data_IF_309372217639
#
_entry.id   IF_309372217639
#
_cell.length_a   1.000
_cell.length_b   1.000
_cell.length_c   1.000
_cell.angle_alpha   90.00
_cell.angle_beta   90.00
_cell.angle_gamma   90.00
#
_symmetry.space_group_name_H-M   'P 1'
#
loop_
_entity.id
_entity.type
_entity.pdbx_description
1 polymer ?
#
# COMPACT_ATOMS: atom_id res chain seq x y z
N UNK A 1 -7.98 22.29 -17.64
CA UNK A 1 -7.44 21.17 -17.45
C UNK A 1 -5.77 21.67 -17.20
N UNK A 2 -5.02 22.43 -16.49
CA UNK A 2 -4.36 23.13 -16.37
C UNK A 2 -3.56 23.00 -14.92
N UNK A 3 -4.63 22.80 -13.93
CA UNK A 3 -3.74 22.67 -12.62
C UNK A 3 -3.95 21.20 -11.79
N UNK A 4 -4.29 20.02 -12.67
CA UNK A 4 -4.27 18.57 -11.88
C UNK A 4 -2.70 18.70 -12.04
N UNK A 5 -2.11 18.87 -12.74
CA UNK A 5 -0.28 18.45 -13.23
C UNK A 5 0.28 18.72 -12.11
N UNK A 6 0.47 19.99 -11.74
CA UNK A 6 1.70 20.57 -10.73
C UNK A 6 1.47 19.99 -9.01
N UNK A 7 0.19 19.41 -8.67
CA UNK A 7 0.28 19.01 -7.41
C UNK A 7 0.61 17.69 -6.78
N UNK A 8 0.12 17.15 -8.02
CA UNK A 8 0.12 15.44 -7.99
C UNK A 8 1.80 15.06 -8.23
N UNK A 9 2.53 16.16 -9.05
CA UNK A 9 3.85 15.93 -9.25
C UNK A 9 4.63 16.42 -8.18
N UNK A 10 4.23 17.79 -7.49
CA UNK A 10 5.10 18.35 -6.43
C UNK A 10 4.36 17.20 -4.91
N UNK A 11 3.38 16.51 -4.74
CA UNK A 11 3.65 15.73 -3.85
C UNK A 11 4.37 14.13 -3.82
N UNK A 12 4.27 13.74 -5.51
CA UNK A 12 5.31 12.75 -5.92
C UNK A 12 7.23 13.05 -5.43
N UNK A 13 7.19 14.18 -5.76
CA UNK A 13 8.56 15.12 -5.62
C UNK A 13 9.25 15.15 -4.16
N UNK A 14 8.21 15.63 -3.48
CA UNK A 14 8.48 16.09 -2.12
C UNK A 14 8.65 14.80 -1.76
N UNK A 15 7.68 13.31 -1.83
CA UNK A 15 7.74 12.26 -0.84
C UNK A 15 9.32 11.40 -1.47
N UNK A 16 9.86 11.82 -2.57
CA UNK A 16 11.22 11.17 -3.15
C UNK A 16 12.48 12.01 -2.37
N UNK A 17 11.80 13.47 -2.13
CA UNK A 17 12.96 14.29 -1.75
C UNK A 17 13.05 14.02 -0.49
N UNK A 18 12.60 13.71 0.43
CA UNK A 18 12.21 13.36 1.55
C UNK A 18 13.10 11.88 2.02
N UNK A 19 13.49 11.43 1.07
CA UNK A 19 14.11 10.38 1.31
C UNK A 19 14.91 10.17 0.45
N UNK A 20 15.21 11.37 -0.41
CA UNK A 20 16.57 11.07 -1.22
C UNK A 20 17.79 11.51 -0.37
N UNK A 21 18.71 10.10 -0.19
CA UNK A 21 20.20 10.46 -0.60
C UNK A 21 20.89 11.75 0.83
N UNK A 22 20.60 12.16 1.34
CA UNK A 22 21.07 13.58 2.06
C UNK A 22 20.42 14.04 3.04
N UNK A 23 19.41 13.23 3.58
CA UNK A 23 18.58 13.29 4.95
C UNK A 23 19.20 12.25 5.62
N UNK A 24 20.51 13.08 6.49
CA UNK A 24 20.64 12.26 7.63
C UNK A 24 19.74 12.51 8.73
N UNK A 25 19.08 11.24 8.41
CA UNK A 25 18.01 10.55 9.74
C UNK A 25 18.15 10.17 10.69
N UNK A 26 19.39 11.05 11.54
CA UNK A 26 20.20 11.07 12.60
C UNK A 26 19.09 11.19 13.62
N UNK A 27 17.92 11.92 13.51
CA UNK A 27 16.98 12.33 14.69
C UNK A 27 16.27 11.07 15.14
N UNK A 28 15.98 10.06 14.69
CA UNK A 28 15.69 8.87 15.02
C UNK A 28 16.08 7.46 15.40
N UNK A 29 18.04 7.98 15.62
CA UNK A 29 18.82 6.94 15.21
C UNK A 29 18.94 6.18 13.81
N UNK A 30 17.95 5.96 12.96
CA UNK A 30 18.07 5.36 11.99
C UNK A 30 18.58 5.61 10.81
N UNK A 31 19.51 4.33 10.07
CA UNK A 31 20.20 4.00 8.77
C UNK A 31 19.73 3.65 7.56
N UNK A 32 20.39 4.31 6.51
CA UNK A 32 20.07 3.28 4.94
C UNK A 32 21.42 2.38 5.05
N UNK A 33 21.37 1.34 5.13
CA UNK A 33 22.14 0.20 4.95
C UNK A 33 23.12 0.54 3.39
N UNK A 34 24.02 0.65 3.49
CA UNK A 34 24.92 0.84 2.54
C UNK A 34 25.06 -0.88 1.34
N UNK A 35 25.55 -0.11 -0.12
CA UNK A 35 25.11 -1.08 -0.56
C UNK A 35 26.51 -2.48 -0.72
N UNK A 36 27.55 -2.09 -0.04
CA UNK A 36 28.17 -3.37 0.61
C UNK A 36 27.84 -3.99 1.93
N UNK A 37 26.94 -3.27 2.86
CA UNK A 37 26.34 -3.90 3.45
C UNK A 37 25.37 -5.03 3.43
N UNK A 38 25.23 -6.29 3.99
CA UNK A 38 24.55 -7.29 3.44
C UNK A 38 22.68 -6.94 3.95
N UNK A 39 22.12 -7.21 2.58
CA UNK A 39 20.47 -6.71 2.32
C UNK A 39 20.00 -7.31 1.52
N UNK A 40 19.05 -6.71 1.56
CA UNK A 40 17.74 -7.42 0.76
C UNK A 40 17.85 -7.41 -1.09
N UNK A 41 19.21 -6.37 -1.37
CA UNK A 41 19.39 -5.93 -3.21
C UNK A 41 19.53 -7.25 -3.90
N UNK A 42 18.96 -6.93 -4.37
CA UNK A 42 18.37 -8.30 -5.83
C UNK A 42 17.34 -9.21 -5.39
N UNK A 43 16.99 -8.91 -4.27
CA UNK A 43 15.49 -10.07 -3.42
C UNK A 43 14.09 -9.93 -4.48
N UNK A 44 13.34 -10.64 -4.22
CA UNK A 44 11.63 -10.39 -4.36
C UNK A 44 11.62 -10.40 -3.02
N UNK A 45 10.20 -9.35 -2.84
CA UNK A 45 9.57 -9.52 -1.70
C UNK A 45 8.61 -9.75 -2.06
N UNK A 46 7.44 -10.32 -1.47
CA UNK A 46 6.01 -10.95 -1.64
C UNK A 46 5.46 -10.53 -0.72
N UNK A 47 4.69 -9.55 0.07
CA UNK A 47 3.26 -8.92 1.24
C UNK A 47 2.53 -9.33 0.97
N UNK A 48 1.13 -9.21 1.59
CA UNK A 48 0.04 -8.65 1.69
C UNK A 48 -0.64 -9.30 3.18
N UNK A 49 -2.24 -8.68 3.60
CA UNK A 49 -3.13 -9.25 4.59
C UNK A 49 -4.67 -9.71 3.92
N UNK A 50 -5.25 -10.23 4.50
CA UNK A 50 -6.42 -10.23 3.92
C UNK A 50 -7.39 -9.98 5.57
N UNK A 51 -8.26 -9.37 4.91
CA UNK A 51 -9.22 -8.65 5.92
C UNK A 51 -11.00 -8.99 6.10
N UNK A 52 -11.10 -9.31 7.44
CA UNK A 52 -12.67 -9.82 6.86
C UNK A 52 -12.98 -9.17 8.24
N UNK A 53 -14.40 -8.04 8.11
CA UNK A 53 -14.91 -7.05 8.96
C UNK A 53 -16.57 -7.94 9.18
N UNK A 54 -17.16 -8.35 10.11
CA UNK A 54 -18.87 -8.15 10.01
C UNK A 54 -19.32 -7.26 11.49
N UNK A 55 -20.35 -6.49 10.87
CA UNK A 55 -20.99 -6.09 11.83
C UNK A 55 -22.39 -6.30 11.80
N UNK A 56 -23.66 -6.77 12.92
CA UNK A 56 -24.25 -7.10 13.16
C UNK A 56 -25.32 -6.54 13.66
N UNK A 57 -26.49 -5.91 13.82
CA UNK A 57 -27.43 -4.73 14.01
C UNK A 57 -28.50 -5.67 14.49
N UNK A 58 -29.46 -5.39 15.30
CA UNK A 58 -30.69 -6.05 15.25
C UNK A 58 -31.70 -6.35 14.27
N UNK A 59 -31.14 -4.85 13.41
CA UNK A 59 -31.99 -4.71 11.86
C UNK A 59 -31.35 -5.09 10.87
N UNK A 60 -30.15 -5.60 10.64
CA UNK A 60 -29.15 -5.49 9.47
C UNK A 60 -28.14 -6.11 9.52
N UNK A 61 -27.37 -6.74 8.80
CA UNK A 61 -25.73 -7.07 8.82
C UNK A 61 -25.10 -7.05 8.00
N UNK A 62 -23.92 -6.50 7.92
CA UNK A 62 -23.21 -5.94 7.10
C UNK A 62 -21.49 -6.45 7.14
N UNK A 63 -20.95 -7.19 5.72
CA UNK A 63 -19.62 -7.35 5.84
C UNK A 63 -19.15 -6.88 5.08
N UNK A 64 -17.47 -6.89 5.17
CA UNK A 64 -16.31 -6.41 4.38
C UNK A 64 -15.66 -7.43 4.07
N UNK A 65 -15.49 -7.98 3.08
CA UNK A 65 -14.28 -9.01 2.53
C UNK A 65 -12.82 -7.53 2.11
N UNK A 66 -11.88 -7.65 2.25
CA UNK A 66 -10.72 -6.91 1.80
C UNK A 66 -9.44 -7.24 1.99
N UNK A 67 -8.69 -7.23 0.57
CA UNK A 67 -7.07 -7.82 0.92
C UNK A 67 -6.50 -6.12 0.66
N UNK A 68 -6.23 -6.55 2.05
CA UNK A 68 -5.11 -4.75 1.88
C UNK A 68 -3.62 -5.75 0.38
N UNK A 69 -3.40 -4.53 -0.15
CA UNK A 69 -2.57 -4.87 -1.40
C UNK A 69 -1.79 -6.36 -1.50
N UNK A 70 -2.06 -7.33 -1.99
CA UNK A 70 -1.09 -8.19 -2.77
C UNK A 70 0.08 -7.85 -3.47
N UNK A 71 0.88 -8.03 -3.09
CA UNK A 71 1.92 -7.44 -4.24
C UNK A 71 3.52 -8.25 -3.74
N UNK A 72 4.69 -7.64 -5.02
CA UNK A 72 5.50 -8.56 -5.55
C UNK A 72 6.37 -7.24 -5.99
N UNK A 73 7.15 -7.41 -5.02
CA UNK A 73 8.39 -6.02 -5.32
C UNK A 73 9.83 -6.18 -5.46
N UNK A 74 10.50 -5.70 -5.72
CA UNK A 74 11.95 -5.98 -6.20
C UNK A 74 13.14 -4.90 -5.80
N UNK A 75 13.98 -5.60 -5.20
CA UNK A 75 15.29 -4.52 -4.33
C UNK A 75 15.75 -3.95 -5.25
N UNK A 76 15.84 -2.84 -5.59
CA UNK A 76 16.52 -2.08 -6.81
C UNK A 76 17.83 -1.84 -5.96
N UNK A 77 18.12 -1.79 -4.75
CA UNK A 77 19.00 -1.81 -3.61
C UNK A 77 18.51 -2.03 -2.40
N UNK A 78 19.49 -1.83 -1.28
CA UNK A 78 19.50 -2.76 0.26
C UNK A 78 18.44 -2.21 0.95
N UNK A 79 17.63 -0.79 0.51
CA UNK A 79 16.42 0.43 0.97
C UNK A 79 15.51 0.23 0.17
N UNK A 80 15.34 0.87 -1.28
CA UNK A 80 14.82 1.02 -1.79
C UNK A 80 13.89 -0.45 -3.01
N UNK A 81 12.36 -0.30 -3.05
CA UNK A 81 11.60 -1.71 -3.30
C UNK A 81 10.64 -0.89 -4.47
N UNK A 82 10.61 -1.64 -5.23
CA UNK A 82 9.98 -0.95 -6.28
C UNK A 82 8.80 -2.20 -6.93
N UNK A 83 7.38 -2.50 -6.72
CA UNK A 83 6.54 -3.43 -6.83
C UNK A 83 5.29 -2.63 -8.13
N UNK A 84 4.77 -4.14 -7.99
CA UNK A 84 3.17 -4.23 -7.87
C UNK A 84 2.25 -4.83 -7.22
N UNK A 85 1.13 -4.35 -6.98
CA UNK A 85 0.04 -4.68 -6.14
C UNK A 85 -1.29 -4.84 -6.83
N UNK A 86 -2.29 -5.70 -6.29
CA UNK A 86 -3.21 -6.09 -6.50
C UNK A 86 -4.25 -6.44 -5.33
N UNK A 87 -5.54 -5.43 -5.02
CA UNK A 87 -6.36 -5.12 -3.78
C UNK A 87 -7.59 -5.40 -4.10
N UNK A 88 -8.72 -6.08 -3.67
CA UNK A 88 -10.15 -6.50 -3.77
C UNK A 88 -10.96 -6.00 -2.77
N UNK A 89 -11.72 -5.45 -2.69
CA UNK A 89 -12.92 -4.84 -1.50
C UNK A 89 -14.29 -5.32 -2.02
N UNK A 90 -15.00 -5.65 -1.03
CA UNK A 90 -16.18 -6.20 -1.35
C UNK A 90 -17.32 -5.84 -0.37
N UNK A 91 -18.48 -5.04 -0.03
CA UNK A 91 -19.07 -4.85 1.21
C UNK A 91 -20.64 -5.43 0.23
N UNK A 92 -20.88 -6.25 1.66
CA UNK A 92 -22.71 -6.45 1.74
C UNK A 92 -23.32 -6.39 2.45
N UNK A 93 -25.05 -6.02 2.62
CA UNK A 93 -25.39 -5.47 3.66
C UNK A 93 -26.88 -6.23 2.87
N UNK A 94 -27.15 -7.12 4.18
CA UNK A 94 -28.35 -7.90 4.13
C UNK A 94 -28.15 -8.78 3.11
N UNK A 95 -27.11 -9.46 3.16
CA UNK A 95 -26.49 -10.73 1.86
C UNK A 95 -26.65 -9.97 0.78
N UNK A 96 -26.85 -8.79 0.34
CA UNK A 96 -26.95 -8.09 -1.24
C UNK A 96 -25.54 -7.93 -0.89
N UNK A 97 -25.18 -7.76 -2.61
CA UNK A 97 -23.70 -7.08 -2.89
C UNK A 97 -23.76 -5.19 -2.82
N UNK A 98 -23.49 -4.68 -1.96
CA UNK A 98 -23.27 -3.65 -2.19
C UNK A 98 -22.80 -2.72 -2.97
N UNK A 99 -21.47 -2.98 -2.92
CA UNK A 99 -19.92 -2.57 -3.50
C UNK A 99 -18.71 -3.52 -3.96
N UNK A 100 -18.80 -3.62 -5.03
CA UNK A 100 -17.32 -4.01 -5.34
C UNK A 100 -16.03 -3.52 -5.76
N UNK A 101 -14.48 -3.59 -5.11
CA UNK A 101 -13.79 -2.49 -5.97
C UNK A 101 -12.60 -3.45 -6.24
N UNK A 102 -11.85 -3.27 -7.38
CA UNK A 102 -10.55 -3.53 -7.29
C UNK A 102 -9.53 -2.92 -7.44
N UNK A 103 -8.52 -3.08 -7.47
CA UNK A 103 -7.11 -1.90 -8.17
C UNK A 103 -6.06 -2.42 -7.84
N UNK A 104 -5.59 -2.30 -8.80
CA UNK A 104 -3.82 -2.69 -9.47
C UNK A 104 -2.95 -1.69 -9.48
N UNK A 105 -1.57 -1.48 -9.37
CA UNK A 105 -1.01 -0.58 -9.57
C UNK A 105 0.52 -1.07 -8.84
N UNK A 106 1.19 0.47 -9.07
CA UNK A 106 2.71 0.16 -9.06
C UNK A 106 2.65 0.84 -7.54
N UNK A 107 4.14 0.66 -7.16
CA UNK A 107 4.23 1.21 -5.45
C UNK A 107 5.96 1.28 -5.66
N UNK A 108 6.02 2.16 -4.97
CA UNK A 108 7.42 2.27 -4.42
C UNK A 108 7.56 2.66 -2.53
N UNK A 109 8.64 1.82 -2.65
CA UNK A 109 9.32 1.85 -0.68
C UNK A 109 10.28 2.17 -0.75
N UNK A 110 10.68 3.26 0.09
CA UNK A 110 11.71 2.98 0.52
C UNK A 110 11.93 2.91 2.07
N UNK A 111 13.08 2.04 2.60
CA UNK A 111 13.06 2.34 3.76
C UNK A 111 14.52 2.27 4.56
N UNK A 112 14.33 2.43 5.96
CA UNK A 112 15.66 2.99 6.78
C UNK A 112 15.49 2.08 8.41
N UNK A 113 16.86 1.35 8.82
CA UNK A 113 16.69 0.57 9.63
C UNK A 113 17.11 1.17 10.70
N UNK A 114 16.41 0.61 11.87
CA UNK A 114 15.56 0.73 13.15
C UNK A 114 16.35 0.33 14.07
N UNK A 115 18.21 -0.22 14.20
CA UNK A 115 18.79 -0.94 14.89
C UNK A 115 18.58 -2.60 14.08
N UNK A 116 18.52 -3.22 14.79
CA UNK A 116 18.49 -4.82 14.43
C UNK A 116 17.26 -5.45 13.52
N UNK A 117 16.36 -5.39 14.29
CA UNK A 117 15.12 -6.07 13.87
C UNK A 117 13.75 -4.88 13.37
N UNK A 118 13.84 -3.75 13.95
CA UNK A 118 13.02 -2.54 13.08
C UNK A 118 13.44 -2.15 11.83
N UNK A 119 12.34 -1.68 11.30
CA UNK A 119 12.29 -1.00 9.80
C UNK A 119 11.47 0.55 9.60
N UNK A 120 12.03 1.19 9.87
CA UNK A 120 10.76 2.17 8.89
C UNK A 120 10.94 1.93 7.34
N UNK A 121 9.88 2.42 7.12
CA UNK A 121 8.99 2.31 5.57
C UNK A 121 8.67 3.25 5.58
N UNK A 122 8.53 4.25 4.52
CA UNK A 122 7.66 4.96 3.66
C UNK A 122 7.02 3.76 2.03
N UNK A 123 6.12 4.06 2.16
CA UNK A 123 5.04 3.63 1.03
C UNK A 123 4.49 4.62 0.06
N UNK A 124 4.12 4.38 -1.36
CA UNK A 124 4.02 5.34 -1.85
C UNK A 124 3.10 4.77 -3.10
N UNK A 125 1.77 4.42 -3.41
CA UNK A 125 1.40 3.87 -4.35
C UNK A 125 0.24 4.46 -5.30
N UNK A 126 0.53 4.33 -6.66
CA UNK A 126 -0.03 4.87 -7.69
C UNK A 126 -1.72 3.47 -8.33
N UNK A 127 -2.22 3.71 -8.17
CA UNK A 127 -3.37 2.33 -8.84
C UNK A 127 -4.64 2.57 -9.73
N UNK A 128 -4.79 1.92 -10.60
CA UNK A 128 -6.47 2.34 -11.36
C UNK A 128 -6.94 1.50 -10.83
N UNK A 129 -8.26 2.06 -10.49
CA UNK A 129 -9.51 1.07 -9.75
C UNK A 129 -10.84 0.92 -10.09
N UNK A 130 -11.29 -0.46 -10.79
CA UNK A 130 -12.80 -0.21 -10.95
C UNK A 130 -13.56 -1.43 -10.20
N UNK A 131 -14.69 -0.93 -10.30
CA UNK A 131 -15.78 -1.50 -9.71
C UNK A 131 -17.00 -1.48 -9.98
N UNK A 132 -18.10 -1.74 -9.24
CA UNK A 132 -19.56 -1.70 -9.12
C UNK A 132 -19.99 -1.08 -7.58
N UNK A 133 -20.81 -0.37 -7.65
CA UNK A 133 -21.54 0.02 -6.66
C UNK A 133 -22.63 0.14 -6.65
N UNK A 134 -23.83 -0.19 -5.72
CA UNK A 134 -25.29 0.22 -6.07
C UNK A 134 -25.61 1.64 -6.35
N UNK A 135 -26.65 2.19 -6.56
CA UNK A 135 -26.61 3.54 -7.45
C UNK A 135 -27.80 3.88 -6.41
N UNK A 136 -27.51 5.35 -6.07
CA UNK A 136 -28.60 5.78 -4.86
C UNK A 136 -30.00 6.35 -5.45
N UNK A 137 -30.00 6.26 -7.31
CA UNK A 137 -30.99 6.59 -7.45
C UNK A 137 -31.78 5.40 -8.41
N UNK A 138 -30.95 4.32 -8.58
CA UNK A 138 -31.55 3.11 -9.13
C UNK A 138 -31.20 1.94 -7.89
N UNK A 139 -31.97 1.48 -7.84
CA UNK A 139 -31.81 -0.32 -7.28
C UNK A 139 -31.35 -1.02 -8.11
N UNK A 140 -29.73 -0.76 -8.48
CA UNK A 140 -28.81 -1.07 -9.80
C UNK A 140 -26.87 -1.09 -9.47
N UNK A 141 -26.73 -2.36 -9.49
CA UNK A 141 -25.27 -1.77 -9.84
C UNK A 141 -24.68 -0.80 -10.79
N UNK A 142 -23.79 0.05 -10.49
CA UNK A 142 -23.60 0.90 -11.60
C UNK A 142 -21.74 0.87 -11.74
N UNK A 143 -21.08 0.25 -13.00
CA UNK A 143 -19.68 0.52 -13.07
C UNK A 143 -19.16 1.97 -12.57
N UNK A 144 -17.85 1.73 -12.26
CA UNK A 144 -17.30 2.74 -11.92
C UNK A 144 -15.71 2.39 -12.22
N UNK A 145 -15.01 3.33 -12.23
CA UNK A 145 -13.59 3.54 -12.24
C UNK A 145 -13.23 4.67 -12.19
N UNK A 146 -11.64 4.69 -11.95
CA UNK A 146 -11.03 5.60 -11.08
C UNK A 146 -9.56 5.12 -10.82
N UNK A 147 -9.22 6.44 -10.43
CA UNK A 147 -7.66 6.59 -9.71
C UNK A 147 -7.30 6.82 -8.51
N UNK A 148 -6.25 5.68 -8.03
CA UNK A 148 -6.04 6.23 -6.27
C UNK A 148 -4.66 6.51 -6.04
N UNK A 149 -4.13 7.20 -4.81
CA UNK A 149 -2.96 8.07 -4.66
C UNK A 149 -2.86 7.66 -3.54
N UNK A 150 -1.52 7.04 -2.73
CA UNK A 150 -1.48 6.79 -1.15
C UNK A 150 -0.29 7.04 -1.09
N UNK A 151 -0.09 7.14 0.01
CA UNK A 151 1.33 7.33 0.76
C UNK A 151 0.72 7.23 2.54
N UNK A 152 1.59 6.13 2.60
CA UNK A 152 1.43 5.62 4.03
C UNK A 152 3.17 5.04 4.75
N UNK A 153 3.70 5.62 6.24
CA UNK A 153 4.40 4.98 6.96
C UNK A 153 4.13 3.54 7.43
N UNK A 154 4.96 2.67 7.81
CA UNK A 154 5.05 1.87 8.23
C UNK A 154 6.36 0.87 8.80
N UNK A 155 5.87 0.56 10.16
CA UNK A 155 7.24 -0.29 10.51
C UNK A 155 7.39 -1.72 10.47
N UNK A 156 8.16 -2.08 10.18
CA UNK A 156 8.16 -3.40 9.72
C UNK A 156 9.20 -4.19 11.24
N UNK A 157 8.97 -5.17 11.38
CA UNK A 157 9.59 -5.93 12.66
C UNK A 157 10.30 -7.29 11.49
N UNK A 158 11.44 -7.43 11.72
CA UNK A 158 12.44 -8.46 11.10
C UNK A 158 12.48 -9.90 11.49
N UNK A 159 12.15 -10.72 11.12
CA UNK A 159 11.49 -12.21 12.29
C UNK A 159 12.86 -12.81 11.45
N UNK A 160 13.67 -12.38 10.70
CA UNK A 160 14.61 -14.01 10.55
C UNK A 160 14.27 -14.12 9.08
N UNK A 161 15.09 -15.42 8.12
CA UNK A 161 15.10 -16.01 7.28
C UNK A 161 14.15 -15.23 5.90
N UNK A 162 14.33 -13.98 5.88
CA UNK A 162 13.73 -12.69 4.95
C UNK A 162 12.23 -12.98 5.10
N UNK A 163 11.32 -13.15 6.60
CA UNK A 163 10.22 -12.95 6.85
C UNK A 163 10.34 -11.48 7.95
N UNK A 164 9.25 -10.93 7.97
CA UNK A 164 8.80 -9.55 8.11
C UNK A 164 7.56 -9.07 8.15
N UNK A 165 6.81 -8.83 9.71
CA UNK A 165 5.65 -7.97 10.03
C UNK A 165 5.98 -6.82 9.79
N UNK A 166 4.05 -5.89 9.09
CA UNK A 166 4.83 -4.73 9.30
C UNK A 166 3.43 -3.76 9.33
N UNK A 167 3.44 -2.89 9.80
CA UNK A 167 2.36 -2.12 10.77
C UNK A 167 2.66 -0.25 9.82
N UNK A 168 1.35 -0.51 9.44
CA UNK A 168 0.63 1.10 8.45
C UNK A 168 0.22 1.28 10.00
N UNK A 169 0.34 2.52 10.07
CA UNK A 169 0.02 3.61 11.64
C UNK A 169 -0.40 5.31 11.25
N UNK A 170 -0.29 5.45 9.92
CA UNK A 170 -1.22 6.47 9.07
C UNK A 170 -1.31 6.30 7.62
N UNK A 171 -2.19 7.33 7.51
CA UNK A 171 -2.34 7.17 5.60
C UNK A 171 -2.89 8.71 5.08
N UNK A 172 -1.95 9.26 4.15
CA UNK A 172 -2.65 10.00 3.29
C UNK A 172 -2.97 9.30 2.00
N UNK A 173 -4.40 9.42 1.33
CA UNK A 173 -4.48 8.73 0.64
C UNK A 173 -5.99 9.73 -0.29
N UNK A 174 -5.76 9.85 -1.90
CA UNK A 174 -6.94 10.52 -2.47
C UNK A 174 -7.27 9.50 -3.90
N UNK A 175 -8.49 9.08 -3.57
CA UNK A 175 -9.67 8.36 -4.89
C UNK A 175 -10.29 9.11 -5.57
N UNK A 176 -10.02 9.11 -6.57
CA UNK A 176 -10.68 9.70 -7.97
C UNK A 176 -11.52 8.37 -8.66
N UNK A 177 -12.95 8.36 -8.49
CA UNK A 177 -14.02 7.61 -9.27
C UNK A 177 -14.80 8.37 -9.76
N UNK A 178 -15.08 7.64 -11.00
CA UNK A 178 -16.33 8.10 -12.20
C UNK A 178 -17.34 6.96 -12.49
N UNK A 179 -18.64 7.49 -12.16
CA UNK A 179 -19.76 6.25 -12.85
C UNK A 179 -20.36 6.91 -14.48
N UNK A 180 -21.18 6.48 -15.18
CA UNK A 180 -21.34 6.57 -16.12
C UNK A 180 -22.33 7.64 -16.04
N UNK A 181 -22.85 7.54 -15.47
CA UNK A 181 -24.14 8.81 -15.26
C UNK A 181 -23.57 10.11 -14.19
N UNK A 182 -22.78 9.95 -13.28
CA UNK A 182 -22.22 10.86 -12.78
C UNK A 182 -20.78 11.45 -12.79
N UNK A 183 -20.65 12.31 -12.59
CA UNK A 183 -19.41 13.36 -12.46
C UNK A 183 -18.05 12.66 -11.59
N UNK A 184 -16.88 13.55 -11.84
CA UNK A 184 -15.73 12.71 -10.45
C UNK A 184 -16.28 12.75 -9.71
N UNK A 185 -16.36 11.68 -8.42
CA UNK A 185 -16.42 11.73 -6.84
C UNK A 185 -15.00 11.83 -6.89
N UNK A 186 -14.06 12.15 -5.89
CA UNK A 186 -13.10 12.59 -4.89
C UNK A 186 -13.25 12.22 -3.46
N UNK A 187 -12.50 11.76 -3.02
CA UNK A 187 -12.36 10.76 -1.51
C UNK A 187 -11.35 11.13 -0.98
N UNK A 188 -10.83 12.10 -0.04
CA UNK A 188 -9.83 12.14 0.68
C UNK A 188 -9.58 11.49 1.81
N UNK A 189 -8.16 10.94 2.12
CA UNK A 189 -8.35 10.18 3.67
C UNK A 189 -6.54 11.22 3.98
N UNK A 190 -6.72 11.76 5.09
CA UNK A 190 -5.47 12.17 5.79
C UNK A 190 -5.68 12.13 7.52
N UNK A 191 -4.94 11.36 7.73
CA UNK A 191 -4.80 10.81 9.51
C UNK A 191 -3.88 9.30 9.78
N UNK A 192 -3.92 9.59 11.26
CA UNK A 192 -3.58 8.34 12.44
C UNK A 192 -4.71 8.25 12.93
N UNK A 193 -5.96 7.02 12.27
CA UNK A 193 -6.82 6.72 13.10
C UNK A 193 -6.93 5.17 13.23
N UNK A 194 -8.19 4.47 13.55
CA UNK A 194 -8.04 3.06 13.76
C UNK A 194 -7.93 2.59 12.39
N UNK A 195 -9.01 3.41 11.15
CA UNK A 195 -9.41 2.88 9.97
C UNK A 195 -7.83 2.96 9.15
N UNK A 196 -7.20 3.79 9.35
CA UNK A 196 -5.58 3.68 8.69
C UNK A 196 -4.70 2.80 9.37
N UNK A 197 -4.87 1.96 10.69
CA UNK A 197 -3.75 0.84 11.28
C UNK A 197 -3.80 0.44 10.13
N UNK A 198 -2.92 -1.24 10.15
CA UNK A 198 -3.22 -1.89 9.27
C UNK A 198 -2.13 -3.16 9.53
N UNK A 199 -1.91 -4.39 9.46
CA UNK A 199 -1.04 -5.32 10.01
C UNK A 199 -0.78 -5.93 8.51
N UNK A 200 0.27 -6.77 7.90
CA UNK A 200 0.41 -6.90 6.93
C UNK A 200 1.84 -8.38 7.29
N UNK A 201 2.05 -9.50 6.98
CA UNK A 201 3.01 -10.35 6.38
C UNK A 201 4.13 -10.57 5.14
N UNK A 202 5.52 -9.99 5.14
CA UNK A 202 6.39 -9.94 3.80
C UNK A 202 7.40 -11.20 3.98
N UNK A 203 7.40 -11.53 2.64
CA UNK A 203 8.41 -12.54 2.28
C UNK A 203 9.27 -12.11 1.57
N UNK A 204 11.07 -11.99 1.58
CA UNK A 204 12.23 -12.11 0.59
C UNK A 204 12.19 -13.34 0.27
N UNK A 205 12.33 -13.34 -1.35
CA UNK A 205 12.91 -14.81 -1.61
C UNK A 205 14.09 -14.18 -2.56
N UNK A 206 15.14 -15.40 -2.11
CA UNK A 206 16.18 -15.13 -3.08
C UNK A 206 16.47 -16.07 -4.29
N UNK A 207 16.21 -15.60 -5.75
CA UNK A 207 15.90 -16.06 -7.16
C UNK A 207 17.74 -16.58 -7.28
N UNK A 208 18.63 -15.58 -6.40
CA UNK A 208 20.11 -15.67 -7.31
C UNK A 208 20.72 -17.20 -6.90
N UNK A 209 21.65 -17.22 -7.87
CA UNK A 209 22.18 -18.49 -8.02
C UNK A 209 23.42 -18.35 -7.47
N UNK A 210 23.08 -19.44 -6.03
CA UNK A 210 24.01 -19.51 -4.99
C UNK A 210 25.54 -20.31 -5.84
N UNK A 211 26.45 -19.52 -6.02
CA UNK A 211 27.65 -19.68 -6.75
C UNK A 211 28.04 -21.26 -5.57
N UNK A 212 28.60 -22.22 -5.84
CA UNK A 212 29.43 -23.09 -5.45
C UNK A 212 30.18 -22.98 -4.34
N UNK A 213 30.95 -21.73 -4.32
CA UNK A 213 32.05 -21.46 -3.63
C UNK A 213 31.99 -20.97 -2.15
N UNK A 214 30.35 -20.63 -2.19
CA UNK A 214 29.89 -19.94 -0.48
C UNK A 214 29.14 -21.16 0.39
N UNK A 215 30.20 -21.37 1.17
CA UNK A 215 29.74 -22.47 2.39
C UNK A 215 31.05 -22.22 2.78
#
# INVERSE_FOLDING_TARGET
MKYLNKTVFSFAIAGISMLSGNVNAQFLGGHRLKSDEEGPKGQFMVYGSLDYSKITTPSSSSSTVSSAPLGVGYFINNNDLIGVNYAYSQNTVDHNVVYKQNEAGIWYSPSLMLGKYFVLIGQVDAHYVWGQQLSTAADAMQNFNGFRLRAYPLIGILLGGGWALKFKFAELSMLQTKTKEEGWTKSYVAGISGSTFGVGISKNLDFRKKSKNDN
#
